data_IF_933975398911
#
_entry.id   IF_933975398911
#
_cell.length_a   1.000
_cell.length_b   1.000
_cell.length_c   1.000
_cell.angle_alpha   90.00
_cell.angle_beta   90.00
_cell.angle_gamma   90.00
#
_symmetry.space_group_name_H-M   'P 1'
#
loop_
_entity.id
_entity.type
_entity.pdbx_description
1 polymer ?
#
# COMPACT_ATOMS: atom_id res chain seq x y z
N UNK A 1 -2.37 -33.70 47.26
CA UNK A 1 -2.02 -32.12 47.26
C UNK A 1 -1.58 -32.15 45.96
N UNK A 2 -2.79 -31.27 44.65
CA UNK A 2 -1.87 -31.41 43.54
C UNK A 2 -1.50 -29.51 43.44
N UNK A 3 -0.75 -29.46 42.80
CA UNK A 3 -0.47 -28.10 43.31
C UNK A 3 -0.52 -28.01 41.13
N UNK A 4 -1.03 -26.83 41.25
CA UNK A 4 -1.71 -26.50 39.76
C UNK A 4 -0.90 -25.01 39.07
N UNK A 5 0.41 -25.45 38.30
CA UNK A 5 0.89 -24.34 37.53
C UNK A 5 0.13 -23.62 36.21
N UNK A 6 -0.23 -22.38 36.77
CA UNK A 6 -0.59 -21.79 35.78
C UNK A 6 0.66 -21.15 34.49
N UNK A 7 0.39 -21.51 34.12
CA UNK A 7 1.43 -21.35 32.64
C UNK A 7 0.63 -19.63 31.96
N UNK A 8 1.47 -18.66 32.79
CA UNK A 8 0.87 -17.18 31.58
C UNK A 8 1.53 -17.24 30.64
N UNK A 9 0.81 -17.51 29.20
CA UNK A 9 1.46 -17.20 28.07
C UNK A 9 1.38 -15.55 27.95
N UNK A 10 2.60 -14.41 28.06
CA UNK A 10 2.34 -13.13 27.88
C UNK A 10 2.90 -13.70 25.79
N UNK A 11 1.64 -13.20 25.45
CA UNK A 11 1.34 -13.00 23.80
C UNK A 11 2.25 -11.83 23.66
N UNK A 12 3.63 -11.55 23.54
CA UNK A 12 3.77 -10.37 22.79
C UNK A 12 2.80 -9.97 21.49
N UNK A 13 2.43 -8.70 21.85
CA UNK A 13 1.67 -8.05 20.40
C UNK A 13 2.80 -7.51 19.63
N UNK A 14 3.48 -8.12 19.12
CA UNK A 14 4.34 -6.92 18.36
C UNK A 14 3.56 -5.64 17.39
N UNK A 15 3.64 -4.60 18.04
CA UNK A 15 3.00 -3.33 17.53
C UNK A 15 3.44 -3.31 15.75
N UNK A 16 2.84 -3.82 15.03
CA UNK A 16 3.12 -3.43 13.34
C UNK A 16 3.67 -2.33 13.27
N UNK A 17 5.08 -2.40 13.21
CA UNK A 17 5.63 -0.99 12.63
C UNK A 17 4.90 -0.39 11.35
N UNK A 18 4.79 1.27 11.47
CA UNK A 18 4.25 1.82 10.28
C UNK A 18 5.24 1.36 8.92
N UNK A 19 5.01 1.01 7.97
CA UNK A 19 5.50 0.77 7.28
C UNK A 19 5.71 1.92 5.86
N UNK A 20 6.70 2.07 5.65
CA UNK A 20 6.93 3.46 4.39
C UNK A 20 7.18 3.02 3.25
N UNK A 21 6.59 3.33 1.96
CA UNK A 21 6.88 2.66 0.85
C UNK A 21 7.26 4.23 -0.14
N UNK A 22 8.29 4.29 -0.67
CA UNK A 22 8.79 5.45 -1.24
C UNK A 22 8.64 5.21 -2.59
N UNK A 23 7.62 6.21 -3.65
CA UNK A 23 7.02 5.49 -4.78
C UNK A 23 8.26 6.00 -6.02
N UNK A 24 9.57 6.80 -5.08
CA UNK A 24 10.56 6.83 -6.21
C UNK A 24 11.27 5.61 -6.37
N UNK A 25 10.45 4.90 -7.65
CA UNK A 25 11.02 3.77 -8.45
C UNK A 25 12.53 3.08 -8.84
N UNK A 26 13.28 4.80 -8.79
CA UNK A 26 14.47 4.47 -9.35
C UNK A 26 15.61 3.75 -8.50
N UNK A 27 16.42 2.94 -8.32
CA UNK A 27 17.12 2.11 -7.80
C UNK A 27 16.57 1.75 -6.26
N UNK A 28 15.31 1.80 -6.37
CA UNK A 28 14.31 0.62 -5.52
C UNK A 28 14.22 -0.22 -5.52
N UNK A 29 14.98 -1.25 -4.66
CA UNK A 29 15.16 -2.85 -4.62
C UNK A 29 13.95 -3.39 -4.46
N UNK A 30 12.61 -2.81 -3.33
CA UNK A 30 11.50 -2.92 -3.63
C UNK A 30 10.71 -3.02 -4.36
N UNK A 31 10.50 -2.59 -5.58
CA UNK A 31 10.15 -2.68 -6.89
C UNK A 31 10.44 -3.83 -8.00
N UNK A 32 9.93 -4.56 -8.53
CA UNK A 32 10.13 -5.28 -9.46
C UNK A 32 9.55 -4.06 -10.65
N UNK A 33 10.07 -3.76 -12.11
CA UNK A 33 10.14 -3.27 -12.79
C UNK A 33 8.90 -4.35 -14.42
N UNK A 34 8.21 -3.47 -14.80
CA UNK A 34 7.68 -4.17 -15.85
C UNK A 34 7.63 -3.49 -17.35
N UNK A 35 7.72 -4.07 -18.28
CA UNK A 35 7.21 -2.89 -19.18
C UNK A 35 5.76 -2.84 -19.79
N UNK A 36 5.51 -2.19 -21.04
CA UNK A 36 3.96 -2.31 -21.72
C UNK A 36 3.42 -3.32 -22.17
N UNK A 37 4.58 -3.96 -22.86
CA UNK A 37 4.53 -5.60 -23.24
C UNK A 37 4.64 -6.97 -22.26
N UNK A 38 4.87 -6.63 -21.35
CA UNK A 38 5.32 -8.14 -20.05
C UNK A 38 4.45 -8.50 -20.22
N UNK A 39 4.39 -10.23 -20.23
CA UNK A 39 3.43 -10.68 -19.67
C UNK A 39 3.21 -10.98 -18.35
N UNK A 40 1.84 -9.65 -17.54
CA UNK A 40 1.76 -10.23 -16.02
C UNK A 40 0.60 -10.73 -15.64
N UNK A 41 0.85 -10.74 -13.90
CA UNK A 41 -0.13 -11.26 -13.09
C UNK A 41 -0.99 -10.43 -13.87
N UNK A 42 -2.71 -10.97 -13.36
CA UNK A 42 -4.30 -10.41 -14.18
C UNK A 42 -4.15 -9.15 -13.51
N UNK A 43 -3.72 -9.15 -12.13
CA UNK A 43 -3.74 -7.87 -11.12
C UNK A 43 -3.19 -7.22 -11.88
N UNK A 44 -2.52 -6.77 -12.45
CA UNK A 44 -1.11 -5.53 -13.37
C UNK A 44 -1.95 -5.17 -14.00
N UNK A 45 -2.96 -6.19 -14.61
CA UNK A 45 -3.52 -5.84 -16.21
C UNK A 45 -4.15 -4.14 -16.40
N UNK A 46 -4.85 -3.72 -15.06
CA UNK A 46 -5.23 -2.45 -15.00
C UNK A 46 -3.65 -1.32 -14.88
N UNK A 47 -2.90 -1.26 -14.28
CA UNK A 47 -1.66 -0.39 -14.32
C UNK A 47 -0.91 -0.56 -15.77
N UNK A 48 -0.60 -2.31 -16.32
CA UNK A 48 -0.27 -1.85 -17.10
C UNK A 48 -1.01 -1.11 -18.53
N UNK A 49 -2.21 -1.33 -18.64
CA UNK A 49 -3.07 -0.21 -19.36
C UNK A 49 -3.14 1.06 -19.71
N UNK A 50 -3.23 1.34 -18.31
CA UNK A 50 -2.66 2.96 -18.33
C UNK A 50 -1.75 3.65 -18.24
N UNK A 51 -0.36 3.04 -17.83
CA UNK A 51 0.57 3.50 -17.91
C UNK A 51 2.14 3.06 -18.68
N UNK A 52 1.45 1.84 -19.18
CA UNK A 52 2.47 1.05 -20.05
C UNK A 52 3.57 0.25 -19.02
N UNK A 53 4.80 1.42 -18.82
CA UNK A 53 5.92 1.11 -17.96
C UNK A 53 5.80 1.18 -16.49
N UNK A 54 5.69 -0.05 -15.53
CA UNK A 54 5.15 -0.02 -14.43
C UNK A 54 6.11 -0.78 -13.50
N UNK A 55 5.82 -0.19 -12.09
CA UNK A 55 6.85 -1.14 -11.07
C UNK A 55 5.79 -1.95 -10.12
N UNK A 56 6.08 -2.55 -9.38
CA UNK A 56 5.23 -3.28 -8.41
C UNK A 56 5.97 -3.57 -6.98
N UNK A 57 5.42 -3.56 -6.08
CA UNK A 57 6.10 -3.86 -4.77
C UNK A 57 5.10 -4.29 -3.91
N UNK A 58 4.98 -5.37 -3.08
CA UNK A 58 4.32 -5.83 -2.17
C UNK A 58 3.85 -5.16 -1.04
N UNK A 59 3.02 -4.84 -0.82
CA UNK A 59 2.60 -4.36 0.33
C UNK A 59 1.17 -5.25 1.43
N UNK A 60 2.10 -5.12 2.97
CA UNK A 60 1.07 -5.76 4.13
C UNK A 60 0.03 -4.98 4.43
N UNK A 61 -1.01 -5.52 3.53
CA UNK A 61 -2.37 -4.27 4.08
C UNK A 61 -3.05 -5.34 4.82
N UNK A 62 -2.90 -6.73 5.16
CA UNK A 62 -3.93 -7.62 5.64
C UNK A 62 -3.08 -8.11 6.57
N UNK A 63 -3.14 -8.93 7.68
CA UNK A 63 -2.73 -9.68 8.77
C UNK A 63 -3.04 -11.19 7.95
N UNK A 64 -3.75 -11.66 7.30
CA UNK A 64 -4.55 -12.41 7.02
C UNK A 64 -3.36 -12.85 5.57
N UNK A 65 -3.24 -14.01 5.13
CA UNK A 65 -2.24 -14.68 4.31
C UNK A 65 -3.23 -15.03 2.95
N UNK A 66 -4.33 -15.12 2.87
CA UNK A 66 -5.40 -15.17 1.80
C UNK A 66 -5.17 -14.50 0.70
N UNK A 67 -4.80 -13.53 0.84
CA UNK A 67 -5.06 -12.64 -0.39
C UNK A 67 -3.35 -11.57 -0.16
N UNK A 68 -3.15 -11.15 -1.44
CA UNK A 68 -1.71 -10.59 -1.78
C UNK A 68 -2.27 -9.43 -1.97
N UNK A 69 -1.49 -7.86 -1.33
CA UNK A 69 -1.85 -6.76 -1.88
C UNK A 69 -0.34 -6.21 -2.22
N UNK A 70 -0.16 -5.02 -3.50
CA UNK A 70 0.90 -4.51 -4.06
C UNK A 70 0.94 -3.04 -4.38
N UNK A 71 1.59 -2.26 -4.44
CA UNK A 71 1.34 -1.10 -4.70
C UNK A 71 2.24 -1.33 -6.24
N UNK A 72 1.67 -0.31 -7.16
CA UNK A 72 2.02 -0.51 -8.22
C UNK A 72 2.11 0.70 -9.05
N UNK A 73 3.05 1.52 -9.66
CA UNK A 73 3.39 3.04 -9.87
C UNK A 73 3.80 3.42 -11.03
N UNK A 74 3.38 3.82 -11.72
CA UNK A 74 3.29 4.41 -13.32
C UNK A 74 4.84 4.72 -13.50
N UNK A 75 5.91 4.59 -14.03
CA UNK A 75 7.43 4.32 -14.29
C UNK A 75 7.77 5.57 -15.29
N UNK A 76 7.16 5.89 -16.01
CA UNK A 76 6.89 7.18 -16.72
C UNK A 76 6.20 8.16 -15.93
N UNK A 77 7.29 9.55 -15.87
CA UNK A 77 7.12 10.39 -14.64
C UNK A 77 7.85 11.21 -14.06
N UNK A 78 8.96 12.10 -14.18
CA UNK A 78 9.23 12.59 -12.49
C UNK A 78 8.44 13.59 -12.45
N UNK A 79 7.66 13.50 -11.55
CA UNK A 79 7.06 14.10 -10.69
C UNK A 79 6.70 14.42 -9.00
N UNK A 80 6.59 15.36 -8.36
CA UNK A 80 6.22 15.58 -6.88
C UNK A 80 5.10 14.78 -6.82
N UNK A 81 4.19 14.21 -7.71
CA UNK A 81 3.07 13.04 -7.52
C UNK A 81 3.33 11.82 -8.54
N UNK A 82 3.36 10.67 -8.63
CA UNK A 82 3.55 9.56 -9.17
C UNK A 82 2.09 8.93 -9.12
N UNK A 83 1.78 8.16 -9.77
CA UNK A 83 0.28 7.50 -10.38
C UNK A 83 1.04 6.21 -9.82
N UNK A 84 -0.35 6.15 -8.75
CA UNK A 84 -0.09 4.58 -8.79
C UNK A 84 -1.13 3.95 -8.06
N UNK A 85 -1.33 3.03 -8.21
CA UNK A 85 -2.36 1.98 -7.86
C UNK A 85 -2.10 0.95 -6.61
N UNK A 86 -3.08 1.11 -5.72
CA UNK A 86 -3.10 -0.33 -4.73
C UNK A 86 -4.11 -1.20 -5.17
N UNK A 87 -3.40 -2.61 -5.23
CA UNK A 87 -3.96 -3.78 -6.13
C UNK A 87 -4.15 -5.09 -4.83
N UNK A 88 -4.89 -5.69 -5.20
CA UNK A 88 -5.55 -6.86 -4.20
C UNK A 88 -5.94 -8.11 -5.65
N UNK A 89 -4.61 -9.08 -4.86
CA UNK A 89 -4.85 -10.32 -5.39
C UNK A 89 -5.11 -11.76 -4.70
N UNK A 90 -5.88 -12.31 -5.00
CA UNK A 90 -6.64 -13.48 -4.17
C UNK A 90 -7.81 -14.53 -4.60
N UNK A 91 -7.82 -15.59 -4.68
CA UNK A 91 -8.90 -16.95 -5.19
C UNK A 91 -9.30 -16.24 -6.39
N UNK A 92 -8.22 -16.03 -7.65
CA UNK A 92 -8.70 -15.97 -8.50
C UNK A 92 -9.20 -14.34 -9.26
N UNK A 93 -9.12 -13.80 -8.00
CA UNK A 93 -9.46 -12.56 -8.54
C UNK A 93 -8.80 -11.24 -8.17
N UNK A 94 -8.83 -10.06 -9.20
CA UNK A 94 -8.10 -9.08 -8.72
C UNK A 94 -8.39 -7.77 -8.98
N UNK A 95 -8.82 -6.78 -7.80
CA UNK A 95 -9.19 -5.73 -7.65
C UNK A 95 -8.21 -4.56 -7.63
N UNK A 96 -8.84 -3.53 -8.12
CA UNK A 96 -8.13 -2.16 -7.63
C UNK A 96 -8.70 -1.45 -6.61
N UNK A 97 -8.29 -1.22 -5.36
CA UNK A 97 -8.65 -0.51 -4.35
C UNK A 97 -7.78 0.70 -3.79
N UNK A 98 -7.24 1.53 -4.52
CA UNK A 98 -7.37 2.49 -4.58
C UNK A 98 -6.80 3.09 -5.74
N UNK A 99 -6.97 4.54 -6.09
CA UNK A 99 -6.00 4.92 -7.37
C UNK A 99 -5.62 6.57 -7.20
N UNK A 100 -4.27 6.76 -7.34
CA UNK A 100 -4.41 8.34 -6.50
C UNK A 100 -2.70 8.54 -6.74
N UNK A 101 -1.96 9.90 -6.67
CA UNK A 101 -1.10 10.03 -6.76
C UNK A 101 -0.21 10.43 -5.39
N UNK A 102 1.30 10.07 -5.11
CA UNK A 102 1.79 10.82 -4.49
C UNK A 102 3.31 10.71 -4.53
N UNK A 103 4.23 10.95 -3.73
CA UNK A 103 5.58 10.56 -3.57
C UNK A 103 5.96 9.37 -2.40
N UNK A 104 5.14 8.74 -1.27
CA UNK A 104 4.74 8.24 -0.51
C UNK A 104 3.49 7.57 -0.06
N UNK A 105 4.06 6.19 0.45
CA UNK A 105 2.57 5.54 0.90
C UNK A 105 3.15 5.09 2.06
N UNK A 106 2.27 5.34 3.08
CA UNK A 106 2.36 5.08 4.94
C UNK A 106 1.30 4.06 4.96
N UNK A 107 1.89 2.82 5.58
CA UNK A 107 0.79 1.72 5.77
C UNK A 107 0.82 1.94 7.64
N UNK A 108 -0.30 2.60 7.98
CA UNK A 108 -0.57 3.08 9.39
C UNK A 108 -1.48 1.26 10.23
N UNK A 109 -0.84 1.48 11.77
CA UNK A 109 -1.29 0.18 12.27
C UNK A 109 -2.33 -0.05 12.65
N UNK A 110 -3.48 1.42 12.17
CA UNK A 110 -5.07 0.79 12.66
C UNK A 110 -5.45 0.22 11.36
N UNK A 111 -6.44 -0.21 12.12
CA UNK A 111 -7.28 -1.46 10.42
C UNK A 111 -8.91 -0.81 10.58
N UNK A 112 -9.72 -0.88 9.47
CA UNK A 112 -11.20 -0.95 9.42
C UNK A 112 -11.38 -1.43 7.62
N UNK A 113 -12.70 -2.63 8.45
CA UNK A 113 -13.44 -3.62 7.56
C UNK A 113 -12.13 -4.51 6.89
N UNK A 114 -10.88 -4.82 7.43
CA UNK A 114 -10.30 -5.82 6.88
C UNK A 114 -9.12 -5.41 6.94
N UNK A 115 -8.90 -4.40 6.85
CA UNK A 115 -7.04 -3.98 5.73
C UNK A 115 -6.52 -2.47 7.08
N UNK A 116 -5.59 -2.46 6.83
CA UNK A 116 -4.51 -1.18 7.58
C UNK A 116 -4.82 0.08 7.28
N UNK A 117 -4.94 1.36 7.38
CA UNK A 117 -5.31 2.72 6.69
C UNK A 117 -4.27 2.63 6.46
N UNK A 118 -4.23 3.66 5.43
CA UNK A 118 -3.23 4.15 4.59
C UNK A 118 -3.19 5.78 4.73
N UNK A 119 -1.83 5.98 4.63
CA UNK A 119 -1.77 7.61 4.83
C UNK A 119 -0.67 7.71 3.08
N UNK A 120 -0.86 8.63 2.27
CA UNK A 120 -0.15 9.28 1.08
C UNK A 120 0.19 10.61 1.43
N UNK A 121 1.87 10.75 0.72
CA UNK A 121 1.98 11.83 0.68
C UNK A 121 2.45 12.77 -0.67
N UNK A 122 2.27 13.67 -0.99
CA UNK A 122 1.84 14.42 -2.17
C UNK A 122 2.42 15.76 -2.17
N UNK A 123 3.27 16.17 -2.98
CA UNK A 123 4.08 17.77 -3.19
C UNK A 123 5.00 17.92 -3.27
N UNK A 124 5.43 19.11 -2.93
CA UNK A 124 6.94 19.59 -4.27
C UNK A 124 7.30 20.16 -2.95
N UNK A 125 8.69 21.07 -3.55
CA UNK A 125 9.22 22.39 -2.80
C UNK A 125 8.79 23.24 -2.31
N UNK A 126 8.06 23.13 -1.17
CA UNK A 126 7.13 24.04 -0.36
C UNK A 126 5.88 24.16 -0.11
N UNK A 127 5.49 23.18 0.07
CA UNK A 127 3.76 22.51 -0.44
C UNK A 127 3.94 20.51 0.15
N UNK A 128 3.14 20.31 0.80
CA UNK A 128 3.13 18.93 1.21
C UNK A 128 1.84 18.57 1.47
N UNK A 129 1.11 17.63 1.07
CA UNK A 129 0.07 17.54 2.06
C UNK A 129 -0.02 15.37 1.94
N UNK A 130 -0.69 15.47 3.79
CA UNK A 130 -0.93 14.00 3.84
C UNK A 130 -2.41 13.80 3.81
N UNK A 131 -2.88 12.46 2.54
CA UNK A 131 -3.75 12.71 2.45
C UNK A 131 -4.36 11.26 3.57
N UNK A 132 -5.18 10.71 4.13
CA UNK A 132 -5.21 9.60 4.97
C UNK A 132 -6.56 8.20 4.56
N UNK A 133 -6.50 7.55 4.46
CA UNK A 133 -7.32 6.50 3.68
C UNK A 133 -8.26 5.55 4.49
N UNK A 134 -9.05 5.09 4.30
CA UNK A 134 -10.10 3.91 5.52
C UNK A 134 -10.33 3.11 4.30
N UNK A 135 -10.46 1.68 4.25
CA UNK A 135 -10.90 1.03 3.69
C UNK A 135 -12.33 0.77 3.84
N UNK A 136 -13.06 1.05 3.19
CA UNK A 136 -14.72 0.95 4.02
C UNK A 136 -15.15 -0.79 3.12
N UNK A 137 -14.56 -1.66 2.91
CA UNK A 137 -15.06 -2.73 2.20
C UNK A 137 -15.03 -3.19 1.62
N UNK A 138 -14.91 -1.69 0.35
CA UNK A 138 -14.97 -2.10 -0.95
C UNK A 138 -13.60 -1.42 -1.70
N UNK A 139 -13.42 -0.49 -1.73
CA UNK A 139 -11.71 0.48 -1.71
C UNK A 139 -11.33 1.56 -0.65
N UNK A 140 -10.76 2.16 -0.94
CA UNK A 140 -9.70 3.11 0.15
C UNK A 140 -10.45 4.23 -0.02
N UNK A 141 -11.15 5.06 1.04
CA UNK A 141 -11.43 6.04 1.20
C UNK A 141 -10.95 7.34 1.88
N UNK A 142 -10.77 8.60 0.95
CA UNK A 142 -9.93 9.52 2.35
C UNK A 142 -10.84 9.75 2.90
N UNK A 143 -10.59 10.52 4.73
CA UNK A 143 -11.17 11.00 6.02
C UNK A 143 -10.35 12.14 6.15
N UNK A 144 -9.17 12.29 5.94
CA UNK A 144 -8.88 13.06 6.79
C UNK A 144 -7.55 13.51 5.66
N UNK A 145 -7.14 15.04 5.67
CA UNK A 145 -5.90 15.73 4.91
C UNK A 145 -5.83 16.87 5.15
N UNK A 146 -4.81 16.53 5.50
CA UNK A 146 -3.87 17.84 5.94
C UNK A 146 -2.42 18.15 5.62
N UNK A 147 -1.68 19.51 5.61
CA UNK A 147 -0.73 20.09 5.48
C UNK A 147 0.24 19.42 6.51
N UNK A 148 1.32 18.68 5.76
CA UNK A 148 2.50 18.60 6.61
C UNK A 148 3.53 19.61 7.35
N UNK A 149 3.17 20.47 6.74
CA UNK A 149 4.20 21.88 7.24
C UNK A 149 3.31 22.62 8.08
N UNK A 150 2.40 22.44 8.70
CA UNK A 150 2.03 23.35 10.01
C UNK A 150 0.29 23.40 9.84
#
# INVERSE_FOLDING_TARGET
>A
MKKTFLLICLAAIAAASAETISLEVSGNPAFRQYSANAKVEPAFKSIQNECGDFAVAPVSLSPKKDTKYFVAVCTMGGSASTEFQILSSGRGKSKVLLEDGGYGINILPKQHNGLRDIAVTEGNAGYCTETRYRFNGKAYRPYKRKSCLG
#
